data_IF_213451504529
#
_entry.id   IF_213451504529
#
_cell.length_a   1.000
_cell.length_b   1.000
_cell.length_c   1.000
_cell.angle_alpha   90.00
_cell.angle_beta   90.00
_cell.angle_gamma   90.00
#
_symmetry.space_group_name_H-M   'P 1'
#
loop_
_entity.id
_entity.type
_entity.pdbx_description
1 polymer ?
#
# COMPACT_ATOMS: atom_id res chain seq x y z
N UNK A 1 -8.81 -8.15 -15.16
CA UNK A 1 -7.79 -7.07 -14.10
C UNK A 1 -7.31 -7.72 -12.98
N UNK A 2 -5.90 -7.73 -12.52
CA UNK A 2 -5.70 -8.67 -11.17
C UNK A 2 -6.14 -7.59 -10.32
N UNK A 3 -6.66 -8.74 -9.13
CA UNK A 3 -7.34 -8.24 -8.16
C UNK A 3 -6.49 -7.45 -7.32
N UNK A 4 -6.70 -6.35 -6.66
CA UNK A 4 -6.02 -5.10 -5.83
C UNK A 4 -5.46 -6.12 -4.47
N UNK A 5 -4.16 -6.36 -4.48
CA UNK A 5 -3.69 -7.28 -2.97
C UNK A 5 -3.76 -6.10 -2.33
N UNK A 6 -3.67 -7.05 -0.76
CA UNK A 6 -3.22 -5.90 0.05
C UNK A 6 -2.07 -4.90 0.01
N UNK A 7 -0.77 -4.67 -0.28
CA UNK A 7 0.02 -3.76 -0.48
C UNK A 7 -0.57 -2.83 -1.63
N UNK A 8 -1.51 -3.44 -2.86
CA UNK A 8 -2.22 -2.14 -3.64
C UNK A 8 -2.75 -1.24 -2.91
N UNK A 9 -3.67 -1.21 -1.81
CA UNK A 9 -4.92 -0.53 -0.98
C UNK A 9 -3.73 0.03 -0.57
N UNK A 10 -2.96 -0.50 0.47
CA UNK A 10 -1.68 0.57 1.21
C UNK A 10 -1.22 1.28 0.72
N UNK A 11 -0.51 0.51 -0.89
CA UNK A 11 0.05 1.96 -1.69
C UNK A 11 -0.68 2.95 -2.32
N UNK A 12 -2.22 2.77 -2.39
CA UNK A 12 -2.78 4.07 -3.07
C UNK A 12 -3.03 5.00 -1.98
N UNK A 13 -3.46 4.39 -0.74
CA UNK A 13 -3.78 5.28 0.02
C UNK A 13 -2.13 6.41 0.97
N UNK A 14 -1.20 5.21 0.97
CA UNK A 14 0.46 6.27 1.64
C UNK A 14 0.79 6.90 0.54
N UNK A 15 0.23 6.17 -0.71
CA UNK A 15 1.45 7.38 -2.04
C UNK A 15 0.79 8.79 -2.00
N UNK A 16 -0.93 9.02 -1.94
CA UNK A 16 -0.81 10.18 -1.61
C UNK A 16 -0.39 11.35 -0.23
N UNK A 17 0.02 10.37 0.64
CA UNK A 17 0.28 11.03 2.01
C UNK A 17 1.99 11.40 1.84
N UNK A 18 2.22 9.86 1.00
CA UNK A 18 4.04 10.47 1.44
C UNK A 18 4.02 11.37 0.07
N UNK A 19 3.23 11.50 -1.23
CA UNK A 19 4.27 12.38 -1.86
C UNK A 19 3.67 13.47 -1.84
N UNK A 20 2.98 14.59 -0.92
CA UNK A 20 1.86 15.10 -0.23
C UNK A 20 3.73 15.64 0.60
N UNK A 21 4.23 15.03 1.25
CA UNK A 21 4.69 15.06 2.10
C UNK A 21 6.39 14.95 1.99
N UNK A 22 6.73 14.11 0.76
CA UNK A 22 8.01 14.08 -0.18
C UNK A 22 7.82 14.77 -1.38
N UNK A 23 7.55 15.87 -1.79
CA UNK A 23 6.95 16.67 -2.76
C UNK A 23 7.68 16.54 -4.00
N UNK A 24 9.42 16.81 -3.54
CA UNK A 24 10.51 16.51 -4.13
C UNK A 24 11.17 15.52 -4.19
N UNK A 25 10.44 14.33 -3.50
CA UNK A 25 10.89 12.82 -4.41
C UNK A 25 10.20 12.29 -5.31
N UNK A 26 11.02 12.09 -6.40
CA UNK A 26 10.29 10.99 -7.69
C UNK A 26 9.33 10.03 -7.39
N UNK A 27 8.73 10.06 -7.84
CA UNK A 27 7.58 8.69 -7.66
C UNK A 27 8.16 7.53 -7.77
N UNK A 28 9.18 7.28 -8.31
CA UNK A 28 10.33 6.13 -8.19
C UNK A 28 10.53 5.84 -6.50
N UNK A 29 11.19 7.12 -6.10
CA UNK A 29 11.36 7.13 -4.40
C UNK A 29 10.46 6.57 -3.86
N UNK A 30 9.31 7.66 -3.66
CA UNK A 30 8.41 7.35 -3.21
C UNK A 30 7.88 5.86 -2.87
N UNK A 31 7.79 5.16 -4.52
CA UNK A 31 7.40 3.74 -4.05
C UNK A 31 8.51 2.82 -3.50
N UNK A 32 9.56 3.11 -3.28
CA UNK A 32 10.20 2.19 -2.58
C UNK A 32 10.55 2.52 -1.48
N UNK A 33 10.38 3.76 -0.65
CA UNK A 33 9.55 4.23 0.73
C UNK A 33 8.36 3.58 0.96
N UNK A 34 7.29 3.29 0.21
CA UNK A 34 6.04 2.65 0.30
C UNK A 34 6.42 1.42 0.40
N UNK A 35 7.31 0.93 -0.35
CA UNK A 35 7.48 -0.67 -0.17
C UNK A 35 8.31 -0.95 1.07
N UNK A 36 9.10 -0.49 1.38
CA UNK A 36 9.87 -0.49 2.22
C UNK A 36 9.08 -0.52 3.91
N UNK A 37 8.04 0.43 4.01
CA UNK A 37 7.42 0.88 4.78
C UNK A 37 6.15 -0.24 5.14
N UNK A 38 5.75 -0.81 4.04
CA UNK A 38 5.19 -1.91 3.91
C UNK A 38 5.69 -3.14 4.67
N UNK A 39 7.07 -3.51 3.88
CA UNK A 39 8.13 -4.54 4.69
C UNK A 39 8.10 -4.38 6.65
N UNK A 40 8.57 -3.34 6.56
CA UNK A 40 8.83 -3.05 8.07
C UNK A 40 7.17 -2.96 9.06
N UNK A 41 5.77 -2.82 8.33
CA UNK A 41 4.71 -2.59 8.69
C UNK A 41 4.69 -4.72 9.64
N UNK A 42 4.12 -4.45 10.98
CA UNK A 42 3.59 -5.57 11.45
C UNK A 42 2.37 -6.46 11.14
N UNK A 43 2.74 -7.76 10.91
CA UNK A 43 1.34 -8.26 11.02
C UNK A 43 0.23 -7.66 11.09
N UNK A 44 -0.30 -7.12 12.25
CA UNK A 44 -0.79 -6.74 12.76
C UNK A 44 -1.89 -5.41 11.68
N UNK A 45 -0.58 -4.70 11.36
CA UNK A 45 -1.07 -3.38 10.55
C UNK A 45 -1.62 -3.58 9.27
N UNK A 46 -0.80 -4.72 9.10
CA UNK A 46 -0.87 -5.52 7.53
C UNK A 46 -2.33 -6.04 7.37
N UNK A 47 -2.79 -6.64 8.70
CA UNK A 47 -4.01 -7.47 8.83
C UNK A 47 -5.19 -6.57 8.02
N UNK A 48 -5.70 -5.73 8.70
CA UNK A 48 -6.88 -4.72 7.81
C UNK A 48 -6.96 -4.64 6.10
N UNK A 49 -5.79 -4.61 5.88
CA UNK A 49 -5.27 -4.77 4.51
C UNK A 49 -5.52 -5.80 3.71
N UNK A 50 -4.93 -6.68 4.39
CA UNK A 50 -4.70 -8.24 3.85
C UNK A 50 -6.40 -8.77 3.84
N UNK A 51 -7.24 -8.58 4.99
CA UNK A 51 -8.51 -8.82 5.31
C UNK A 51 -9.52 -7.82 4.19
N UNK A 52 -9.23 -6.54 3.93
CA UNK A 52 -9.91 -5.80 2.37
C UNK A 52 -9.53 -6.49 0.88
N UNK A 53 -8.36 -6.98 0.82
CA UNK A 53 -7.95 -7.40 -0.54
C UNK A 53 -8.43 -8.73 -0.86
N UNK A 54 -8.66 -9.61 0.52
CA UNK A 54 -9.28 -10.91 0.32
C UNK A 54 -10.81 -11.21 0.32
N UNK A 55 -11.39 -9.84 0.88
CA UNK A 55 -12.62 -9.43 0.61
C UNK A 55 -13.01 -9.02 -0.78
N UNK A 56 -12.02 -8.22 -1.31
CA UNK A 56 -12.25 -7.55 -2.55
C UNK A 56 -11.79 -9.13 -3.63
N UNK A 57 -10.61 -10.17 -3.09
CA UNK A 57 -10.93 -10.97 -4.31
C UNK A 57 -12.12 -11.99 -4.12
N UNK A 58 -13.14 -12.08 -2.79
CA UNK A 58 -13.58 -13.33 -2.71
C UNK A 58 -15.01 -12.70 -3.36
N UNK A 59 -15.27 -11.04 -4.22
CA UNK A 59 -16.66 -10.46 -4.96
C UNK A 59 -16.23 -10.57 -5.84
N UNK A 60 -15.17 -11.34 -6.64
CA UNK A 60 -14.45 -11.10 -7.85
C UNK A 60 -14.57 -12.74 -8.68
#
# INVERSE_FOLDING_TARGET
KKTPNAFILFRNEKFKTVRMSNSNCSSREISKIIGNMWKQMSEENKLPYQRKANEIKHNH
#
